data_IF_551100743340
#
_entry.id   IF_551100743340
#
_cell.length_a   1.000
_cell.length_b   1.000
_cell.length_c   1.000
_cell.angle_alpha   90.00
_cell.angle_beta   90.00
_cell.angle_gamma   90.00
#
_symmetry.space_group_name_H-M   'P 1'
#
loop_
_entity.id
_entity.type
_entity.pdbx_description
1 polymer ?
#
# COMPACT_ATOMS: atom_id res chain seq x y z
N UNK A 1 2.48 -5.66 0.19
CA UNK A 1 4.01 -4.72 -0.10
C UNK A 1 3.54 -3.53 -0.29
N UNK A 2 4.10 -2.54 0.37
CA UNK A 2 4.68 -1.31 0.33
C UNK A 2 5.55 -0.85 -0.04
N UNK A 3 6.12 -0.15 -1.74
CA UNK A 3 6.44 0.26 -2.08
C UNK A 3 6.74 2.17 -2.01
N UNK A 4 8.05 2.55 -3.07
CA UNK A 4 8.20 3.88 -2.50
C UNK A 4 7.15 5.07 -2.79
N UNK A 5 6.11 4.43 -4.11
CA UNK A 5 5.23 5.38 -4.48
C UNK A 5 4.13 4.57 -4.51
N UNK A 6 3.82 3.18 -4.55
CA UNK A 6 1.95 2.97 -4.19
C UNK A 6 2.18 1.66 -3.07
N UNK A 7 0.80 0.76 -2.99
CA UNK A 7 1.32 -0.68 -2.36
C UNK A 7 0.37 -1.93 -3.13
N UNK A 8 0.81 -3.01 -2.79
CA UNK A 8 -0.47 -4.04 -3.22
C UNK A 8 -1.13 -4.52 -1.99
N UNK A 9 -1.77 -5.04 -1.75
CA UNK A 9 -2.15 -6.05 -0.67
C UNK A 9 -3.55 -7.10 -0.98
N UNK A 10 -3.65 -8.04 -0.53
CA UNK A 10 -5.05 -8.73 -0.31
C UNK A 10 -5.69 -8.54 0.71
N UNK A 11 -6.94 -8.88 0.79
CA UNK A 11 -7.80 -8.53 1.95
C UNK A 11 -8.99 -9.07 1.97
N UNK A 12 -9.54 -9.47 2.73
CA UNK A 12 -11.24 -10.35 2.71
C UNK A 12 -11.93 -9.15 4.09
N UNK A 13 -13.16 -9.37 3.76
CA UNK A 13 -14.23 -8.79 4.89
C UNK A 13 -15.40 -8.41 4.43
N UNK A 14 -16.26 -7.58 4.87
CA UNK A 14 -17.32 -7.02 4.94
C UNK A 14 -17.19 -5.51 3.96
N UNK A 15 -17.66 -5.06 2.89
CA UNK A 15 -17.75 -3.53 2.28
C UNK A 15 -16.34 -3.03 2.06
N UNK A 16 -15.41 -3.85 1.51
CA UNK A 16 -14.15 -3.55 1.15
C UNK A 16 -13.90 -2.12 0.15
N UNK A 17 -14.40 -2.31 -0.70
CA UNK A 17 -14.83 -0.49 -1.29
C UNK A 17 -15.08 0.14 -0.29
N UNK A 18 -15.87 0.33 0.56
CA UNK A 18 -15.98 1.37 1.67
C UNK A 18 -14.64 1.33 2.10
N UNK A 19 -14.39 0.23 2.40
CA UNK A 19 -13.08 0.23 3.66
C UNK A 19 -11.71 0.62 3.36
N UNK A 20 -11.65 0.59 1.58
CA UNK A 20 -10.49 1.28 1.14
C UNK A 20 -10.28 2.71 1.03
N UNK A 21 -11.49 2.93 0.92
CA UNK A 21 -11.93 4.52 1.07
C UNK A 21 -11.46 5.48 2.50
N UNK A 22 -11.89 4.63 3.32
CA UNK A 22 -11.76 4.96 4.68
C UNK A 22 -9.83 4.81 4.80
N UNK A 23 -9.49 3.45 4.71
CA UNK A 23 -8.09 3.56 4.57
C UNK A 23 -6.88 5.06 4.01
N UNK A 24 -7.56 5.05 2.90
CA UNK A 24 -7.14 6.15 2.49
C UNK A 24 -7.37 7.34 2.94
N UNK A 25 -8.31 7.70 3.25
CA UNK A 25 -8.56 8.96 3.82
C UNK A 25 -7.59 9.11 5.48
N UNK A 26 -8.07 8.28 6.03
CA UNK A 26 -6.99 7.98 7.41
C UNK A 26 -5.28 8.26 7.18
N UNK A 27 -4.93 7.43 6.55
CA UNK A 27 -3.73 7.80 6.23
C UNK A 27 -3.16 8.62 5.16
N UNK A 28 -3.73 9.52 4.45
CA UNK A 28 -3.70 11.05 3.88
C UNK A 28 -3.27 11.73 4.76
N UNK A 29 -4.37 11.81 5.80
CA UNK A 29 -4.35 12.85 6.99
C UNK A 29 -3.52 12.73 7.84
N UNK A 30 -3.04 11.24 8.26
CA UNK A 30 -1.93 10.74 9.23
C UNK A 30 -0.10 11.45 8.21
N UNK A 31 -0.39 10.92 7.08
CA UNK A 31 0.65 11.06 6.52
C UNK A 31 0.90 12.70 6.50
N UNK A 32 0.45 13.34 5.99
CA UNK A 32 0.25 15.03 6.09
C UNK A 32 0.42 15.55 7.10
N UNK A 33 -0.15 15.60 8.27
CA UNK A 33 0.39 15.50 9.74
C UNK A 33 1.70 15.48 10.33
N UNK A 34 1.75 14.20 9.71
CA UNK A 34 3.26 13.67 10.50
C UNK A 34 4.26 14.22 9.14
N UNK A 35 4.31 14.77 7.79
CA UNK A 35 5.08 15.38 7.55
C UNK A 35 5.10 16.75 7.62
N UNK A 36 4.03 17.17 8.57
CA UNK A 36 3.98 19.12 8.45
C UNK A 36 4.48 18.39 10.02
N UNK A 37 4.59 18.19 11.05
CA UNK A 37 5.24 17.56 12.06
C UNK A 37 6.68 17.67 11.84
N UNK A 38 6.85 16.80 11.13
CA UNK A 38 8.51 16.62 11.12
C UNK A 38 9.37 17.59 10.09
N UNK A 39 8.77 18.70 9.85
CA UNK A 39 9.06 19.74 8.64
C UNK A 39 9.72 19.18 6.99
N UNK A 40 8.80 18.33 6.65
CA UNK A 40 8.83 17.97 5.13
C UNK A 40 8.43 18.69 4.44
N UNK A 41 9.33 19.85 3.88
CA UNK A 41 8.23 21.25 3.39
C UNK A 41 8.38 20.99 1.90
N UNK A 42 9.22 20.62 1.59
CA UNK A 42 9.43 20.25 -0.34
C UNK A 42 8.50 18.78 -0.30
N UNK A 43 8.26 18.32 0.44
CA UNK A 43 6.66 17.15 -0.03
C UNK A 43 5.89 17.13 -0.01
N UNK A 44 5.68 18.27 1.14
CA UNK A 44 4.16 19.13 1.22
C UNK A 44 3.78 19.59 0.17
N UNK A 45 4.99 20.18 -0.04
CA UNK A 45 4.91 21.71 -1.74
C UNK A 45 4.00 20.47 -3.19
N UNK A 46 5.14 19.54 -3.19
CA UNK A 46 4.67 18.55 -3.89
C UNK A 46 3.26 17.85 -4.05
N UNK A 47 3.06 17.70 -3.10
CA UNK A 47 1.33 17.03 -2.75
C UNK A 47 0.56 18.37 -3.00
N UNK A 48 0.96 19.50 -2.90
CA UNK A 48 0.03 20.66 -2.94
C UNK A 48 0.23 20.77 -4.89
N UNK A 49 0.96 20.71 -5.27
CA UNK A 49 1.11 21.42 -6.92
C UNK A 49 0.79 20.23 -7.43
N UNK A 50 0.83 18.62 -7.49
CA UNK A 50 0.38 17.91 -7.91
C UNK A 50 -0.78 17.47 -7.66
N UNK A 51 -1.39 17.88 -6.57
CA UNK A 51 -3.06 18.52 -6.54
C UNK A 51 -4.01 17.67 -7.87
N UNK A 52 -5.10 17.37 -7.46
CA UNK A 52 -5.80 16.99 -9.28
C UNK A 52 -6.26 18.49 -8.75
N UNK A 53 -6.55 19.99 -9.74
CA UNK A 53 -7.05 20.70 -9.75
C UNK A 53 -8.43 20.99 -9.42
N UNK A 54 -9.27 20.38 -9.58
CA UNK A 54 -10.98 19.68 -9.06
C UNK A 54 -11.01 20.18 -8.02
N UNK A 55 -10.26 19.43 -7.33
CA UNK A 55 -9.91 19.19 -5.32
C UNK A 55 -10.47 20.35 -4.47
N UNK A 56 -11.03 21.14 -5.19
CA UNK A 56 -10.74 22.44 -4.20
C UNK A 56 -10.98 22.44 -2.55
N UNK A 57 -11.48 21.37 -1.84
CA UNK A 57 -11.49 21.40 -0.76
C UNK A 57 -10.50 20.88 0.30
N UNK A 58 -9.66 20.51 -0.56
CA UNK A 58 -7.96 19.84 0.34
C UNK A 58 -7.13 20.54 -0.36
N UNK A 59 -5.80 20.78 0.33
CA UNK A 59 -4.71 21.58 0.00
C UNK A 59 -3.86 20.53 -0.32
N UNK A 60 -3.48 19.38 0.20
CA UNK A 60 -2.93 18.48 -0.61
C UNK A 60 -3.52 16.93 -0.72
N UNK A 61 -2.82 16.10 -1.55
CA UNK A 61 -2.86 15.01 -2.35
C UNK A 61 -2.35 14.02 -2.12
N UNK A 62 -2.01 12.82 -0.93
CA UNK A 62 -1.42 11.45 -1.06
C UNK A 62 -1.55 10.95 -2.14
N UNK A 63 -2.91 10.50 -1.89
CA UNK A 63 -3.78 9.31 -3.17
C UNK A 63 -4.32 9.32 -4.58
N UNK A 64 -3.56 8.72 -5.39
CA UNK A 64 -3.81 9.03 -6.41
C UNK A 64 -5.87 8.63 -6.13
N UNK A 65 -6.53 9.11 -7.38
CA UNK A 65 -8.19 8.79 -7.05
C UNK A 65 -8.64 6.94 -8.24
N UNK A 66 -9.43 6.69 -7.48
CA UNK A 66 -10.20 5.39 -7.22
C UNK A 66 -8.98 4.26 -6.88
N UNK A 67 -8.85 3.16 -7.38
CA UNK A 67 -8.12 1.73 -6.75
C UNK A 67 -8.18 1.09 -7.48
N UNK A 68 -7.93 -0.24 -7.62
CA UNK A 68 -7.52 -1.35 -9.07
C UNK A 68 -7.98 -2.58 -8.24
N UNK A 69 -9.17 -2.75 -7.65
CA UNK A 69 -9.44 -4.56 -6.43
C UNK A 69 -9.49 -5.11 -8.04
N UNK A 70 -9.16 -6.16 -7.77
CA UNK A 70 -9.20 -7.65 -8.44
C UNK A 70 -9.93 -8.55 -7.85
N UNK A 71 -10.91 -9.31 -8.20
CA UNK A 71 -11.57 -10.49 -7.20
C UNK A 71 -10.44 -11.61 -7.21
N UNK A 72 -10.60 -12.42 -6.24
CA UNK A 72 -9.97 -13.64 -6.11
C UNK A 72 -10.85 -14.40 -5.47
N UNK A 73 -11.28 -15.56 -6.51
CA UNK A 73 -11.97 -16.67 -5.89
C UNK A 73 -11.72 -17.82 -5.92
N UNK A 74 -10.41 -18.48 -6.25
CA UNK A 74 -9.72 -19.84 -6.54
C UNK A 74 -8.61 -19.68 -5.73
N UNK A 75 -8.12 -20.84 -5.29
CA UNK A 75 -6.49 -20.86 -4.46
C UNK A 75 -5.42 -20.32 -5.66
N UNK A 76 -5.57 -21.02 -6.61
CA UNK A 76 -4.15 -20.94 -8.31
C UNK A 76 -4.01 -19.50 -8.13
N UNK A 77 -5.45 -18.66 -7.91
CA UNK A 77 -5.37 -17.47 -8.66
C UNK A 77 -4.66 -16.21 -7.28
N UNK A 78 -5.05 -17.12 -5.87
CA UNK A 78 -4.70 -16.26 -4.43
C UNK A 78 -3.15 -16.83 -4.57
N UNK A 79 -2.75 -17.52 -4.55
CA UNK A 79 -1.33 -17.73 -4.75
C UNK A 79 -0.36 -16.71 -6.16
N UNK A 80 -0.79 -16.90 -7.18
CA UNK A 80 -1.04 -15.96 -8.14
C UNK A 80 -0.32 -14.94 -7.75
N UNK A 81 -1.29 -14.24 -6.79
CA UNK A 81 -1.80 -12.62 -6.65
C UNK A 81 -0.31 -12.25 -5.89
N UNK A 82 -0.20 -13.41 -4.83
CA UNK A 82 0.65 -13.14 -3.59
C UNK A 82 2.00 -13.73 -3.44
N UNK A 83 2.58 -14.54 -4.74
CA UNK A 83 3.26 -14.36 -5.24
C UNK A 83 4.37 -12.59 -6.54
N UNK A 84 3.19 -12.69 -7.10
CA UNK A 84 3.46 -11.07 -7.96
C UNK A 84 3.63 -10.41 -7.21
N UNK A 85 2.79 -10.29 -6.17
CA UNK A 85 2.96 -8.88 -5.09
C UNK A 85 4.32 -8.97 -4.34
N UNK A 86 4.71 -10.13 -3.68
CA UNK A 86 6.07 -10.54 -3.02
C UNK A 86 7.22 -10.28 -3.55
N UNK A 87 7.01 -10.94 -5.13
CA UNK A 87 8.08 -10.49 -6.32
C UNK A 87 8.47 -9.20 -6.76
N UNK A 88 7.44 -8.12 -6.46
CA UNK A 88 7.02 -6.43 -7.24
C UNK A 88 8.88 -6.28 -6.80
N UNK A 89 9.59 -6.15 -5.52
CA UNK A 89 10.56 -5.28 -5.08
C UNK A 89 11.59 -5.79 -5.93
N UNK A 90 11.74 -7.15 -5.82
CA UNK A 90 12.66 -7.89 -7.03
C UNK A 90 12.81 -7.81 -7.93
N UNK A 91 11.38 -7.72 -8.79
CA UNK A 91 11.58 -7.25 -10.32
C UNK A 91 11.71 -5.98 -10.59
N UNK A 92 11.96 -5.22 -9.53
CA UNK A 92 12.17 -3.42 -9.69
C UNK A 92 13.71 -3.50 -8.99
N UNK A 93 14.53 -4.91 -9.28
CA UNK A 93 15.61 -4.97 -8.76
C UNK A 93 16.32 -4.24 -7.96
N UNK A 94 15.02 -4.05 -6.69
CA UNK A 94 15.73 -3.45 -5.66
C UNK A 94 15.99 -4.35 -4.11
N UNK A 95 16.08 -5.82 -4.21
CA UNK A 95 16.49 -6.67 -3.57
C UNK A 95 16.83 -7.82 -4.44
N UNK A 96 17.99 -8.71 -3.75
CA UNK A 96 17.88 -10.33 -4.86
C UNK A 96 16.44 -11.18 -4.16
N UNK A 97 16.20 -11.00 -3.03
CA UNK A 97 14.99 -11.94 -2.75
C UNK A 97 13.62 -11.25 -2.34
N UNK A 98 12.31 -11.64 -2.74
CA UNK A 98 11.31 -11.11 -1.76
C UNK A 98 11.91 -10.49 0.00
N UNK A 99 11.68 -11.69 0.89
CA UNK A 99 12.02 -11.49 1.97
C UNK A 99 12.93 -10.14 2.65
N UNK A 100 14.20 -9.86 1.50
CA UNK A 100 14.39 -8.79 2.00
C UNK A 100 13.87 -7.13 1.85
N UNK A 101 12.69 -7.67 1.34
CA UNK A 101 12.23 -5.95 1.09
C UNK A 101 11.38 -6.09 2.69
N UNK A 102 11.94 -5.06 3.57
CA UNK A 102 11.15 -5.57 4.87
C UNK A 102 9.66 -4.57 5.07
N UNK A 103 9.37 -4.38 3.86
CA UNK A 103 7.91 -3.38 3.59
C UNK A 103 6.82 -4.50 2.98
N UNK A 104 7.35 -5.84 2.69
CA UNK A 104 6.75 -6.63 2.03
C UNK A 104 6.17 -8.04 3.42
N UNK A 105 5.12 -8.78 3.39
CA UNK A 105 4.64 -10.04 4.13
C UNK A 105 5.66 -11.03 3.89
N UNK A 106 6.16 -11.13 2.68
CA UNK A 106 6.94 -12.38 2.16
C UNK A 106 7.69 -12.78 3.07
N UNK A 107 8.51 -12.05 4.48
CA UNK A 107 8.47 -12.58 5.63
C UNK A 107 7.97 -13.39 6.29
N UNK A 108 6.48 -13.02 6.67
CA UNK A 108 5.98 -13.48 7.09
C UNK A 108 5.23 -15.08 6.67
N UNK A 109 5.19 -14.91 5.75
CA UNK A 109 5.05 -16.36 4.58
C UNK A 109 6.51 -17.39 4.52
N UNK A 110 7.52 -16.76 4.84
CA UNK A 110 8.73 -17.32 5.26
C UNK A 110 8.92 -18.24 6.62
N UNK A 111 7.96 -17.58 7.46
CA UNK A 111 8.14 -18.22 9.17
C UNK A 111 8.85 -16.88 9.68
N UNK A 112 9.55 -15.71 8.93
CA UNK A 112 10.27 -14.77 9.77
C UNK A 112 9.47 -13.87 10.19
N UNK A 113 10.02 -13.17 11.30
CA UNK A 113 9.38 -11.54 11.45
C UNK A 113 8.96 -10.70 10.62
N UNK A 114 7.72 -10.53 10.87
CA UNK A 114 7.02 -9.43 9.78
C UNK A 114 7.41 -7.85 10.44
N UNK A 115 6.89 -6.79 9.64
CA UNK A 115 7.07 -5.45 10.13
C UNK A 115 5.59 -5.38 10.71
N UNK A 116 4.86 -6.14 9.67
CA UNK A 116 3.51 -5.47 10.26
C UNK A 116 2.99 -7.39 10.12
N UNK A 117 1.64 -8.11 11.09
CA UNK A 117 1.49 -9.56 11.28
C UNK A 117 0.21 -8.91 10.19
N UNK A 118 0.26 -10.13 9.56
CA UNK A 118 -0.97 -10.54 8.42
C UNK A 118 -0.81 -11.83 8.50
N UNK A 119 -2.31 -12.48 8.16
CA UNK A 119 -2.85 -13.76 7.70
C UNK A 119 -2.31 -14.75 6.86
N UNK A 120 -1.57 -15.70 7.14
CA UNK A 120 -0.81 -16.65 5.97
C UNK A 120 -1.39 -17.46 6.00
N UNK A 121 -2.10 -18.29 6.88
CA UNK A 121 -3.14 -19.13 6.95
C UNK A 121 -4.72 -19.20 6.52
N UNK A 122 -4.79 -18.75 5.06
CA UNK A 122 -6.19 -18.32 4.63
C UNK A 122 -7.06 -18.96 4.02
N UNK A 123 -6.23 -20.38 3.72
CA UNK A 123 -7.03 -21.38 3.86
C UNK A 123 -8.44 -21.78 4.06
#
# INVERSE_FOLDING_TARGET
VILENHLHWIAVGPRLARRVGEFKSFTATTIIKTMQRLGYETLLQELQFYKLRHKVDQTHQVWQEGSHPQLIEQEDVMWQKIEYIHNNPLRRGYVDAPEHWRYSSARNYAGQPGLLDVNTDWR
#
